data_IF_677504094144
#
_entry.id   IF_677504094144
#
_cell.length_a   1.000
_cell.length_b   1.000
_cell.length_c   1.000
_cell.angle_alpha   90.00
_cell.angle_beta   90.00
_cell.angle_gamma   90.00
#
_symmetry.space_group_name_H-M   'P 1'
#
loop_
_entity.id
_entity.type
_entity.pdbx_description
1 polymer ?
#
# COMPACT_ATOMS: atom_id res chain seq x y z
N UNK A 1 -7.48 4.25 -6.23
CA UNK A 1 -6.99 4.69 -5.86
C UNK A 1 -5.79 3.73 -5.25
N UNK A 2 -4.42 4.32 -4.58
CA UNK A 2 -3.42 3.72 -4.31
C UNK A 2 -3.22 4.47 -3.10
N UNK A 3 -2.73 3.83 -1.49
CA UNK A 3 -2.95 3.92 -0.72
C UNK A 3 -1.12 3.30 -0.38
N UNK A 4 -0.83 4.20 0.63
CA UNK A 4 0.63 3.74 0.81
C UNK A 4 0.62 4.01 2.66
N UNK A 5 1.54 2.59 3.07
CA UNK A 5 1.63 2.62 4.24
C UNK A 5 3.53 3.15 4.90
N UNK A 6 3.60 4.12 5.38
CA UNK A 6 4.41 4.56 5.69
C UNK A 6 5.52 5.11 7.35
N UNK A 7 5.20 4.20 8.03
CA UNK A 7 5.55 3.54 9.23
C UNK A 7 5.84 3.18 10.03
N UNK A 8 7.65 4.38 9.38
CA UNK A 8 8.72 4.01 9.82
C UNK A 8 9.52 5.27 10.29
N UNK A 9 10.26 5.70 11.22
CA UNK A 9 11.35 6.61 11.38
C UNK A 9 12.56 6.69 10.62
N UNK A 10 12.44 5.82 9.37
CA UNK A 10 13.60 6.06 8.54
C UNK A 10 12.88 7.21 7.25
N UNK A 11 14.02 7.77 7.12
CA UNK A 11 13.84 8.99 5.95
C UNK A 11 13.99 8.33 4.96
N UNK A 12 14.86 7.18 4.69
CA UNK A 12 14.93 5.99 3.30
C UNK A 12 13.73 5.34 2.73
N UNK A 13 12.98 4.89 4.00
CA UNK A 13 11.55 3.97 3.50
C UNK A 13 10.44 5.26 3.26
N UNK A 14 10.55 6.65 3.58
CA UNK A 14 9.70 8.03 3.08
C UNK A 14 10.28 8.10 1.86
N UNK A 15 11.34 8.46 1.24
CA UNK A 15 12.13 9.25 -0.03
C UNK A 15 11.92 7.61 -0.83
N UNK A 16 11.99 6.24 -0.59
CA UNK A 16 11.69 5.27 -1.82
C UNK A 16 10.00 5.27 -1.89
N UNK A 17 9.02 5.66 -0.99
CA UNK A 17 7.56 5.84 -1.35
C UNK A 17 7.81 7.17 -1.82
N UNK A 18 8.18 8.51 -1.54
CA UNK A 18 7.78 9.16 -2.30
C UNK A 18 8.53 9.95 -4.24
N UNK A 19 9.53 8.34 -4.11
CA UNK A 19 9.88 8.63 -5.46
C UNK A 19 9.09 7.86 -6.11
N UNK A 20 8.53 6.38 -5.79
CA UNK A 20 7.47 5.56 -6.57
C UNK A 20 6.49 6.44 -6.88
N UNK A 21 5.68 7.37 -6.20
CA UNK A 21 4.68 7.89 -5.90
C UNK A 21 4.50 9.22 -7.00
N UNK A 22 5.75 9.43 -7.41
CA UNK A 22 6.69 10.82 -8.14
C UNK A 22 6.22 9.94 -9.56
N UNK A 23 6.88 8.64 -9.37
CA UNK A 23 7.18 7.81 -10.45
C UNK A 23 5.80 7.54 -11.64
N UNK A 24 5.20 7.34 -10.59
CA UNK A 24 3.51 6.74 -10.58
C UNK A 24 2.80 8.07 -11.13
N UNK A 25 2.36 9.33 -10.59
CA UNK A 25 1.99 10.30 -11.40
C UNK A 25 2.74 10.48 -12.63
N UNK A 26 4.49 10.91 -12.89
CA UNK A 26 4.85 10.49 -13.70
C UNK A 26 4.01 9.63 -14.93
N UNK A 27 4.03 8.45 -14.59
CA UNK A 27 3.14 7.75 -15.58
C UNK A 27 1.46 7.85 -16.29
N UNK A 28 1.32 8.36 -14.84
CA UNK A 28 -0.30 8.83 -15.16
C UNK A 28 -0.57 10.16 -16.11
N UNK A 29 0.90 10.71 -16.18
CA UNK A 29 0.96 11.94 -17.07
C UNK A 29 1.25 11.68 -18.28
N UNK A 30 1.84 10.79 -18.79
CA UNK A 30 2.13 10.13 -20.22
C UNK A 30 0.81 9.48 -20.51
N UNK A 31 0.30 8.91 -19.60
CA UNK A 31 -1.50 8.21 -20.02
C UNK A 31 -2.39 9.85 -20.13
N UNK A 32 -2.29 10.65 -19.86
CA UNK A 32 -3.31 11.73 -19.96
C UNK A 32 -3.67 12.04 -18.96
N UNK A 33 -3.37 11.79 -17.71
CA UNK A 33 -4.10 12.08 -16.70
C UNK A 33 -3.08 13.70 -16.34
N UNK A 34 -3.98 14.40 -16.05
CA UNK A 34 -3.45 15.82 -15.18
C UNK A 34 -2.55 15.50 -14.13
N UNK A 35 -1.74 16.20 -13.52
CA UNK A 35 -0.72 16.02 -12.40
C UNK A 35 -1.40 16.10 -11.01
N UNK A 36 -2.64 17.10 -11.57
CA UNK A 36 -3.09 16.97 -10.25
C UNK A 36 -4.35 16.22 -9.96
N UNK A 37 -4.97 15.43 -10.99
CA UNK A 37 -5.97 14.12 -10.58
C UNK A 37 -4.95 13.14 -10.35
N UNK A 38 -3.46 12.81 -10.82
CA UNK A 38 -2.72 11.87 -10.76
C UNK A 38 -2.52 11.47 -9.21
N UNK A 39 -2.55 13.33 -8.85
CA UNK A 39 -2.06 13.28 -7.19
C UNK A 39 -3.37 12.92 -6.26
N UNK A 40 -4.39 13.26 -6.50
CA UNK A 40 -5.46 13.21 -5.89
C UNK A 40 -5.77 11.58 -5.76
N UNK A 41 -5.15 10.58 -6.55
CA UNK A 41 -5.62 9.14 -6.60
C UNK A 41 -4.64 8.41 -5.62
N UNK A 42 -3.26 9.02 -4.91
CA UNK A 42 -2.57 8.55 -3.90
C UNK A 42 -2.57 9.42 -2.67
N UNK A 43 -2.89 8.07 -1.24
CA UNK A 43 -3.04 8.48 -0.16
C UNK A 43 -1.82 7.91 0.47
N UNK A 44 -1.79 8.48 1.54
CA UNK A 44 -0.90 7.94 2.39
C UNK A 44 -0.94 8.31 3.84
N UNK A 45 -0.09 6.96 4.85
CA UNK A 45 -0.62 6.49 6.16
C UNK A 45 1.20 6.76 6.70
N UNK A 46 1.13 7.33 7.90
CA UNK A 46 2.39 7.44 8.29
C UNK A 46 2.51 7.37 10.12
N UNK A 47 3.67 7.62 10.42
CA UNK A 47 3.45 6.88 12.16
C UNK A 47 2.52 7.85 12.73
N UNK A 48 2.16 9.32 11.95
CA UNK A 48 0.99 9.61 12.85
C UNK A 48 -0.28 9.78 11.99
N UNK A 49 -0.33 8.81 12.03
CA UNK A 49 -1.93 8.29 10.75
C UNK A 49 -1.84 8.42 9.23
N UNK A 50 -3.39 8.75 8.88
CA UNK A 50 -3.63 9.56 7.47
C UNK A 50 -2.79 10.69 7.08
N UNK A 51 -2.38 11.07 5.84
CA UNK A 51 -1.84 12.69 5.46
C UNK A 51 -2.76 13.30 5.02
N UNK A 52 -3.93 14.10 5.71
CA UNK A 52 -4.83 15.34 5.40
C UNK A 52 -4.28 16.74 5.65
N UNK A 53 -5.25 17.20 4.94
CA UNK A 53 -4.82 18.86 5.13
C UNK A 53 -5.17 19.39 6.85
N UNK A 54 -4.42 20.39 7.26
CA UNK A 54 -4.18 21.09 8.28
C UNK A 54 -3.51 20.13 9.38
N UNK A 55 -3.37 19.14 9.19
CA UNK A 55 -2.65 17.98 10.08
C UNK A 55 -1.26 18.75 10.49
N UNK A 56 -1.38 18.34 11.46
CA UNK A 56 0.10 19.23 12.50
C UNK A 56 1.29 18.12 12.12
N UNK A 57 2.67 18.82 11.91
CA UNK A 57 3.85 18.44 11.49
C UNK A 57 3.77 17.56 10.05
N UNK A 58 3.45 18.05 9.10
CA UNK A 58 3.76 17.83 8.02
C UNK A 58 4.96 18.31 7.19
N UNK A 59 6.02 17.67 6.53
CA UNK A 59 6.99 18.07 5.83
C UNK A 59 6.41 18.49 4.23
N UNK A 60 7.00 19.45 3.49
CA UNK A 60 6.30 19.89 2.46
C UNK A 60 6.32 19.05 1.24
N UNK A 61 7.07 18.09 1.26
CA UNK A 61 7.01 16.58 0.81
C UNK A 61 5.67 15.78 0.79
N UNK A 62 4.86 15.69 2.04
CA UNK A 62 3.97 15.32 2.15
C UNK A 62 2.79 16.08 1.99
N UNK A 63 3.17 17.17 1.92
CA UNK A 63 2.16 18.40 1.93
C UNK A 63 0.78 18.40 0.46
N UNK A 64 1.93 17.81 -0.38
CA UNK A 64 1.16 17.84 -1.87
C UNK A 64 0.12 16.27 -1.82
N UNK A 65 0.53 15.53 -1.39
CA UNK A 65 -0.35 14.22 -0.92
C UNK A 65 -1.44 14.67 0.60
N UNK A 66 -1.37 15.88 1.08
CA UNK A 66 -2.60 15.85 1.91
C UNK A 66 -3.80 16.62 1.56
N UNK A 67 -5.08 15.49 1.83
CA UNK A 67 -6.14 15.75 0.62
C UNK A 67 -6.98 16.23 1.88
N UNK A 68 -8.04 16.56 1.66
CA UNK A 68 -9.32 17.25 2.51
C UNK A 68 -9.87 16.32 3.06
N UNK A 69 -10.11 15.63 4.13
CA UNK A 69 -10.30 14.43 5.18
C UNK A 69 -9.96 14.51 6.39
N UNK A 70 -11.07 13.49 7.28
CA UNK A 70 -10.58 13.80 8.52
C UNK A 70 -9.42 13.12 8.78
N UNK A 71 -8.66 13.57 10.18
CA UNK A 71 -7.93 12.30 10.92
C UNK A 71 -8.17 11.14 11.33
N UNK A 72 -6.94 10.00 10.55
CA UNK A 72 -7.56 8.81 10.77
C UNK A 72 -6.33 8.24 11.28
N UNK A 73 -6.31 6.95 12.48
CA UNK A 73 -5.03 6.73 12.57
C UNK A 73 -4.62 5.26 12.74
N UNK A 74 -5.74 4.71 12.68
CA UNK A 74 -6.16 2.85 12.56
C UNK A 74 -5.39 2.86 10.90
N UNK A 75 -4.99 2.03 10.78
CA UNK A 75 -5.12 1.96 9.07
C UNK A 75 -6.13 0.81 8.84
N UNK A 76 -6.28 -0.01 9.57
CA UNK A 76 -7.69 -0.91 9.03
C UNK A 76 -9.19 -0.13 8.65
N UNK A 77 -9.56 1.16 9.52
CA UNK A 77 -10.00 2.34 9.22
C UNK A 77 -10.00 2.63 7.88
N UNK A 78 -8.97 3.12 7.75
CA UNK A 78 -8.44 4.19 6.79
C UNK A 78 -8.78 3.59 5.45
N UNK A 79 -8.32 1.97 5.36
CA UNK A 79 -8.42 1.45 3.85
C UNK A 79 -9.99 0.94 4.03
N UNK A 80 -10.74 1.07 4.83
CA UNK A 80 -12.12 0.79 4.96
C UNK A 80 -12.73 2.31 4.40
N UNK A 81 -12.54 3.17 4.87
CA UNK A 81 -12.87 4.75 4.13
C UNK A 81 -12.45 4.89 2.64
N UNK A 82 -11.06 4.53 2.62
CA UNK A 82 -10.39 4.93 1.34
C UNK A 82 -10.94 3.72 0.41
N UNK A 83 -10.66 2.52 0.20
CA UNK A 83 -11.37 1.99 -0.64
C UNK A 83 -10.45 1.40 -1.41
N UNK A 84 -8.71 1.34 -1.24
CA UNK A 84 -7.95 1.53 -2.21
C UNK A 84 -8.02 0.52 -3.35
N UNK A 85 -7.54 0.51 -4.92
CA UNK A 85 -7.07 -0.35 -5.42
C UNK A 85 -5.86 -1.53 -5.42
N UNK A 86 -4.43 -0.19 -4.70
CA UNK A 86 -3.14 -0.98 -4.21
C UNK A 86 -3.11 -0.30 -2.93
N UNK A 87 -2.57 -1.12 -1.97
CA UNK A 87 -2.15 -1.05 -1.00
C UNK A 87 -0.56 -1.58 -0.81
N UNK A 88 0.37 -0.58 -0.83
CA UNK A 88 1.61 -0.71 -0.84
C UNK A 88 2.06 -0.11 0.26
N UNK A 89 2.93 -1.16 0.60
CA UNK A 89 3.71 -1.08 2.51
C UNK A 89 5.24 -1.13 2.35
N UNK A 90 5.88 -0.18 3.02
CA UNK A 90 6.98 0.48 3.09
C UNK A 90 7.40 0.67 4.47
N UNK A 91 6.86 -0.18 5.42
CA UNK A 91 7.12 0.75 6.58
C UNK A 91 7.76 -0.21 7.74
N UNK A 92 8.65 -1.42 7.21
CA UNK A 92 8.92 -2.05 8.11
C UNK A 92 8.48 -2.68 9.63
N UNK A 93 7.18 -2.34 9.21
CA UNK A 93 6.09 -3.29 10.48
C UNK A 93 5.60 -4.28 10.11
N UNK A 94 6.39 -5.37 10.27
CA UNK A 94 5.67 -6.91 10.34
C UNK A 94 4.42 -7.09 10.68
N UNK A 95 3.49 -8.02 9.70
CA UNK A 95 1.89 -7.86 9.93
C UNK A 95 1.23 -6.89 10.13
N UNK A 96 1.89 -6.09 9.38
CA UNK A 96 0.82 -4.04 9.43
C UNK A 96 -0.76 -4.78 8.43
N UNK A 97 -0.36 -5.65 7.36
CA UNK A 97 -2.00 -5.86 6.51
C UNK A 97 -2.04 -6.55 7.13
N UNK A 98 -2.89 -6.70 7.68
CA UNK A 98 -3.33 -7.83 8.60
C UNK A 98 -4.67 -8.57 8.34
N UNK A 99 -5.06 -9.83 8.17
CA UNK A 99 -5.67 -10.34 7.16
C UNK A 99 -7.38 -9.71 7.17
N UNK A 100 -7.67 -9.12 8.49
CA UNK A 100 -8.42 -8.54 8.16
C UNK A 100 -8.56 -7.26 6.89
N UNK A 101 -7.63 -6.92 6.96
CA UNK A 101 -6.96 -5.73 5.70
C UNK A 101 -7.24 -6.25 4.67
N UNK A 102 -6.35 -7.01 4.56
CA UNK A 102 -6.23 -8.28 3.15
C UNK A 102 -8.07 -8.64 2.68
N UNK A 103 -8.65 -8.85 3.17
CA UNK A 103 -10.05 -9.39 3.41
C UNK A 103 -10.75 -8.30 2.94
N UNK A 104 -10.57 -7.16 3.32
CA UNK A 104 -11.39 -6.01 3.07
C UNK A 104 -11.10 -5.31 1.60
N UNK A 105 -9.66 -5.34 1.43
CA UNK A 105 -8.93 -5.72 0.25
C UNK A 105 -9.70 -5.82 -1.16
N UNK A 106 -9.82 -7.01 -0.64
CA UNK A 106 -10.79 -8.49 -1.56
C UNK A 106 -12.15 -7.91 -1.71
N UNK A 107 -12.80 -7.34 -0.71
CA UNK A 107 -14.26 -7.14 -0.99
C UNK A 107 -14.62 -6.03 -1.97
N UNK A 108 -13.70 -5.22 -1.44
CA UNK A 108 -14.05 -3.87 -2.36
C UNK A 108 -13.47 -3.60 -4.25
N UNK A 109 -12.40 -4.48 -4.16
CA UNK A 109 -11.54 -5.08 -5.78
C UNK A 109 -11.71 -6.63 -6.32
N UNK A 110 -12.17 -6.48 -7.23
CA UNK A 110 -12.18 -7.81 -8.18
C UNK A 110 -10.74 -8.38 -8.12
N UNK A 111 -9.57 -7.52 -8.22
CA UNK A 111 -8.25 -7.89 -8.15
C UNK A 111 -7.32 -7.47 -7.38
N UNK A 112 -7.59 -7.10 -5.87
CA UNK A 112 -6.66 -6.19 -5.01
C UNK A 112 -5.35 -6.51 -5.26
N UNK A 113 -4.34 -4.89 -5.62
CA UNK A 113 -2.79 -5.13 -5.94
C UNK A 113 -2.85 -4.71 -4.09
N UNK A 114 -1.72 -5.77 -3.81
CA UNK A 114 -0.68 -5.92 -2.10
C UNK A 114 0.80 -6.00 -2.08
N UNK A 115 1.18 -4.77 -1.98
CA UNK A 115 2.82 -4.67 -2.09
C UNK A 115 3.25 -4.69 -1.01
N UNK A 116 3.92 -5.74 -0.44
CA UNK A 116 4.41 -5.51 0.94
C UNK A 116 6.11 -5.95 1.01
N UNK A 117 6.79 -4.36 0.72
CA UNK A 117 8.01 -3.82 0.08
C UNK A 117 8.94 -3.87 1.47
N UNK A 118 8.71 -4.34 2.44
CA UNK A 118 9.58 -4.19 3.50
C UNK A 118 10.12 -5.23 3.78
N UNK A 119 11.74 -5.07 4.07
CA UNK A 119 12.92 -5.89 4.13
C UNK A 119 13.52 -6.08 5.74
N UNK A 120 14.10 -7.41 5.80
CA UNK A 120 13.75 -8.58 5.14
C UNK A 120 12.34 -9.63 5.27
N UNK A 121 12.22 -10.82 4.99
CA UNK A 121 10.61 -11.18 4.96
C UNK A 121 9.83 -11.04 6.17
N UNK A 122 11.15 -11.23 7.52
CA UNK A 122 10.40 -11.05 8.96
C UNK A 122 10.10 -9.81 9.24
N UNK A 123 9.98 -8.77 8.07
CA UNK A 123 9.14 -7.06 8.23
C UNK A 123 8.17 -7.10 7.28
N UNK A 124 7.99 -8.00 5.86
CA UNK A 124 7.15 -7.94 5.82
C UNK A 124 5.62 -7.38 5.99
N UNK A 125 4.74 -6.68 5.26
CA UNK A 125 3.30 -6.53 5.68
C UNK A 125 2.64 -7.49 6.10
N UNK A 126 2.65 -8.51 4.91
CA UNK A 126 1.77 -9.46 4.67
C UNK A 126 2.32 -11.25 4.03
N UNK A 127 2.68 -11.78 4.59
CA UNK A 127 3.14 -13.12 3.80
C UNK A 127 2.18 -13.20 2.01
N UNK A 128 3.11 -13.91 1.65
CA UNK A 128 2.39 -14.26 -0.36
C UNK A 128 1.39 -15.51 0.24
N UNK A 129 1.01 -15.91 1.10
CA UNK A 129 0.21 -17.37 1.78
C UNK A 129 -1.06 -16.18 1.66
N UNK A 130 -0.77 -15.33 3.17
CA UNK A 130 -2.03 -14.25 3.73
C UNK A 130 -3.17 -14.09 2.49
N UNK A 131 -2.02 -13.25 1.37
CA UNK A 131 -2.50 -12.20 0.31
C UNK A 131 -3.39 -13.29 -0.75
N UNK A 132 -2.56 -14.72 -1.05
CA UNK A 132 -3.02 -15.20 -1.96
C UNK A 132 -4.24 -16.16 -1.27
N UNK A 133 -4.80 -16.60 0.26
CA UNK A 133 -5.69 -17.32 0.32
C UNK A 133 -6.90 -16.73 0.89
N UNK A 134 -6.36 -15.91 1.29
CA UNK A 134 -7.69 -14.41 1.75
C UNK A 134 -8.08 -13.94 0.54
N UNK A 135 -7.63 -13.54 -0.49
CA UNK A 135 -8.21 -12.93 -1.50
C UNK A 135 -8.43 -13.94 -2.63
N UNK A 136 -8.45 -15.66 -2.46
CA UNK A 136 -8.70 -16.41 -3.48
C UNK A 136 -8.22 -16.47 -4.25
N UNK A 137 -7.03 -16.22 -4.74
CA UNK A 137 -5.98 -16.24 -5.77
C UNK A 137 -6.42 -14.96 -6.50
N UNK A 138 -7.36 -14.09 -6.26
CA UNK A 138 -7.01 -12.61 -6.87
C UNK A 138 -6.32 -11.94 -6.82
N UNK A 139 -5.55 -11.44 -5.61
CA UNK A 139 -4.56 -10.68 -5.04
C UNK A 139 -3.57 -10.49 -6.10
N UNK A 140 -2.94 -9.32 -6.39
CA UNK A 140 -1.74 -9.52 -7.34
C UNK A 140 -0.61 -8.97 -6.00
N UNK A 141 -0.06 -10.16 -5.68
CA UNK A 141 1.25 -9.98 -5.06
C UNK A 141 2.75 -9.78 -5.15
N UNK A 142 3.08 -8.49 -4.54
CA UNK A 142 4.92 -8.43 -4.81
C UNK A 142 4.96 -7.95 -3.74
N UNK A 143 6.16 -8.71 -3.22
CA UNK A 143 7.06 -8.36 -1.78
C UNK A 143 8.66 -7.96 -2.02
N UNK A 144 9.58 -7.17 -1.40
CA UNK A 144 10.62 -7.07 -1.17
C UNK A 144 11.95 -7.51 -0.65
N UNK A 145 11.12 -8.81 0.05
CA UNK A 145 12.07 -9.97 0.08
C UNK A 145 11.70 -11.48 -0.92
N UNK A 146 12.02 -12.43 -1.21
CA UNK A 146 11.34 -13.43 -1.64
C UNK A 146 11.20 -14.51 -0.70
N UNK A 147 9.70 -14.83 -1.34
CA UNK A 147 8.60 -15.57 -0.80
C UNK A 147 8.59 -16.97 -1.85
N UNK A 148 8.81 -18.35 -1.22
CA UNK A 148 8.14 -19.60 -1.74
C UNK A 148 7.02 -19.37 -2.61
N UNK A 149 6.61 -20.24 -3.49
CA UNK A 149 5.40 -20.15 -4.39
C UNK A 149 4.30 -20.64 -3.37
N UNK A 150 3.23 -20.27 -3.98
CA UNK A 150 2.07 -20.50 -3.15
C UNK A 150 1.04 -21.53 -3.66
N UNK A 151 0.34 -22.85 -3.81
CA UNK A 151 -0.50 -23.23 -3.90
C UNK A 151 -1.81 -23.10 -3.14
N UNK A 152 -2.78 -22.76 -4.08
CA UNK A 152 -4.15 -22.65 -3.22
C UNK A 152 -4.93 -24.25 -3.36
N UNK A 153 -6.06 -24.20 -2.27
CA UNK A 153 -6.64 -25.45 -2.48
C UNK A 153 -7.50 -25.56 -3.54
N UNK A 154 -7.52 -25.22 -4.45
CA UNK A 154 -8.09 -25.17 -5.79
C UNK A 154 -7.08 -25.85 -7.23
N UNK A 155 -6.19 -25.89 -6.42
CA UNK A 155 -4.87 -26.37 -7.03
C UNK A 155 -3.97 -25.53 -7.89
N UNK A 156 -4.62 -24.20 -8.02
CA UNK A 156 -3.76 -23.12 -8.69
C UNK A 156 -2.09 -22.57 -7.92
N UNK A 157 -1.58 -22.64 -8.40
CA UNK A 157 0.08 -22.30 -8.02
C UNK A 157 0.53 -20.74 -8.55
N UNK A 158 1.22 -20.03 -7.49
CA UNK A 158 1.56 -18.80 -7.69
C UNK A 158 3.12 -18.41 -7.38
N UNK A 159 2.99 -18.18 -7.84
CA UNK A 159 4.88 -17.67 -8.17
C UNK A 159 5.05 -15.92 -7.66
N UNK A 160 4.91 -15.90 -6.17
CA UNK A 160 4.94 -13.96 -5.95
C UNK A 160 6.94 -13.34 -6.37
N UNK A 161 6.13 -12.29 -7.12
CA UNK A 161 7.06 -11.65 -7.74
C UNK A 161 8.30 -10.70 -6.14
N UNK A 162 9.61 -10.96 -6.64
CA UNK A 162 10.38 -9.58 -6.12
C UNK A 162 11.07 -8.61 -6.40
N UNK A 163 10.37 -7.08 -5.79
CA UNK A 163 10.89 -6.07 -6.45
C UNK A 163 11.02 -4.84 -5.63
#
# INVERSE_FOLDING_TARGET
>A
VILYYLYTNSSFSHQAAMGIANLLIMGMEKEGTAKKEAIKKIWMVDSKGLIVKGRVSLTPEKEVFAHQHEEMKNLEDVVNKIKPSVLIGVAAIAGAFTKNIIKNMASFNKRPIIFALSNPTSKAECSAEDCYYLTEGRGIFASGSPFNPVTLRDGRMFYPGQG
#
